data_IF_174917511022
#
_entry.id   IF_174917511022
#
_cell.length_a   1.000
_cell.length_b   1.000
_cell.length_c   1.000
_cell.angle_alpha   90.00
_cell.angle_beta   90.00
_cell.angle_gamma   90.00
#
_symmetry.space_group_name_H-M   'P 1'
#
loop_
_entity.id
_entity.type
_entity.pdbx_description
1 polymer ?
#
# COMPACT_ATOMS: atom_id res chain seq x y z
N UNK A 1 -5.91 -0.16 -19.57
CA UNK A 1 -7.59 0.59 -19.07
C UNK A 1 -8.67 0.43 -19.83
N UNK A 2 -8.55 0.52 -21.05
CA UNK A 2 -9.89 0.92 -22.20
C UNK A 2 -10.57 -0.63 -22.04
N UNK A 3 -9.60 -1.57 -22.62
CA UNK A 3 -10.15 -3.24 -22.61
C UNK A 3 -11.32 -3.41 -20.92
N UNK A 4 -10.52 -3.39 -19.81
CA UNK A 4 -10.93 -3.61 -18.81
C UNK A 4 -11.71 -2.29 -17.69
N UNK A 5 -12.20 -1.31 -18.86
CA UNK A 5 -12.72 -0.20 -18.52
C UNK A 5 -12.52 0.77 -17.44
N UNK A 6 -11.42 0.55 -17.04
CA UNK A 6 -10.51 1.81 -15.92
C UNK A 6 -10.89 3.28 -16.45
N UNK A 7 -11.38 3.70 -15.90
CA UNK A 7 -11.46 4.95 -16.60
C UNK A 7 -10.12 5.85 -15.70
N UNK A 8 -9.77 5.82 -14.48
CA UNK A 8 -8.24 6.20 -14.08
C UNK A 8 -8.02 5.53 -13.23
N UNK A 9 -6.37 5.46 -13.50
CA UNK A 9 -5.20 4.92 -13.04
C UNK A 9 -4.40 5.74 -11.96
N UNK A 10 -3.95 5.72 -11.17
CA UNK A 10 -2.93 6.21 -10.13
C UNK A 10 -1.69 4.68 -10.08
N UNK A 11 -1.20 5.51 -11.31
CA UNK A 11 -0.02 4.76 -11.63
C UNK A 11 1.30 4.92 -10.20
N UNK A 12 2.17 3.85 -10.52
CA UNK A 12 3.53 4.10 -9.18
C UNK A 12 4.37 3.05 -9.86
N UNK A 13 5.46 3.58 -9.52
CA UNK A 13 6.96 3.29 -10.16
C UNK A 13 7.06 1.45 -9.17
N UNK A 14 7.15 0.43 -9.94
CA UNK A 14 7.20 -1.25 -9.19
C UNK A 14 8.57 -1.12 -8.65
N UNK A 15 8.38 -2.17 -8.00
CA UNK A 15 9.95 -2.64 -6.56
C UNK A 15 10.71 -2.86 -8.07
N UNK A 16 11.86 -2.90 -7.23
CA UNK A 16 12.35 -2.25 -5.94
C UNK A 16 12.49 -0.82 -5.71
N UNK A 17 11.91 -0.22 -6.71
CA UNK A 17 11.89 1.56 -6.08
C UNK A 17 13.51 1.97 -6.76
N UNK A 18 13.72 2.68 -5.63
CA UNK A 18 15.14 3.42 -5.48
C UNK A 18 15.69 2.91 -4.31
N UNK A 19 15.52 1.79 -3.97
CA UNK A 19 16.16 1.24 -2.61
C UNK A 19 17.52 0.46 -2.45
N UNK A 20 18.30 0.30 -3.95
CA UNK A 20 19.53 -0.09 -4.18
C UNK A 20 19.71 0.97 -4.84
N UNK A 21 19.90 2.44 -4.66
CA UNK A 21 20.64 3.08 -5.29
C UNK A 21 21.78 3.88 -4.40
N UNK A 22 22.69 4.26 -4.83
CA UNK A 22 23.92 4.91 -4.20
C UNK A 22 23.26 6.43 -3.30
N UNK A 23 23.38 6.88 -2.27
CA UNK A 23 23.05 7.74 -1.02
C UNK A 23 23.10 9.03 -2.36
N UNK A 24 24.29 9.31 -2.72
CA UNK A 24 24.76 10.47 -3.85
C UNK A 24 23.87 10.50 -5.17
N UNK A 25 23.39 9.40 -5.49
CA UNK A 25 22.57 9.12 -7.01
C UNK A 25 21.46 9.42 -6.74
N UNK A 26 20.81 9.03 -5.71
CA UNK A 26 18.80 8.42 -5.24
C UNK A 26 18.38 9.58 -5.15
N UNK A 27 18.71 11.14 -5.06
CA UNK A 27 18.02 12.04 -5.06
C UNK A 27 18.10 12.54 -6.46
N UNK A 28 18.54 12.39 -7.44
CA UNK A 28 18.90 13.57 -8.77
C UNK A 28 17.37 12.11 -9.63
N UNK A 29 17.72 11.44 -9.20
CA UNK A 29 16.94 9.84 -10.23
C UNK A 29 15.57 9.69 -9.49
N UNK A 30 15.70 9.99 -8.28
CA UNK A 30 13.80 10.00 -7.77
C UNK A 30 13.23 11.67 -7.86
N UNK A 31 14.04 12.60 -8.31
CA UNK A 31 13.72 13.78 -9.45
C UNK A 31 13.17 13.51 -10.67
N UNK A 32 14.37 12.52 -11.44
CA UNK A 32 13.76 12.66 -12.71
C UNK A 32 12.61 11.80 -12.94
N UNK A 33 12.51 10.32 -12.09
CA UNK A 33 11.59 9.58 -12.15
C UNK A 33 10.14 10.20 -12.10
N UNK A 34 10.15 10.69 -10.95
CA UNK A 34 8.83 11.50 -10.52
C UNK A 34 8.48 12.41 -11.75
N UNK A 35 9.01 13.19 -11.97
CA UNK A 35 9.14 14.56 -13.41
C UNK A 35 8.62 13.48 -14.52
N UNK A 36 9.43 12.86 -15.14
CA UNK A 36 8.73 11.69 -16.13
C UNK A 36 7.46 10.85 -15.60
N UNK A 37 6.89 10.44 -14.37
CA UNK A 37 5.59 10.42 -14.31
C UNK A 37 4.81 11.44 -14.25
N UNK A 38 5.19 12.72 -13.44
CA UNK A 38 4.07 13.24 -13.78
C UNK A 38 3.99 13.81 -15.66
N UNK A 39 4.82 13.62 -16.14
CA UNK A 39 4.52 14.20 -18.12
C UNK A 39 3.80 13.23 -18.74
N UNK A 40 4.04 11.83 -18.12
CA UNK A 40 2.94 10.67 -18.58
C UNK A 40 1.75 10.89 -18.07
N UNK A 41 1.69 11.20 -17.13
CA UNK A 41 0.39 11.51 -16.91
C UNK A 41 -0.39 12.77 -17.42
N UNK A 42 0.64 14.09 -17.47
CA UNK A 42 0.28 14.68 -18.63
C UNK A 42 -0.09 14.57 -19.91
N UNK A 43 -0.01 13.54 -20.56
CA UNK A 43 -0.65 13.12 -21.98
C UNK A 43 -1.65 12.68 -21.93
N UNK A 44 -2.43 12.26 -20.80
CA UNK A 44 -3.72 11.51 -20.18
C UNK A 44 -4.78 12.81 -19.35
N UNK A 45 -4.51 13.60 -19.31
CA UNK A 45 -4.99 14.43 -18.30
C UNK A 45 -6.57 13.61 -17.83
N UNK A 46 -6.74 13.79 -16.50
CA UNK A 46 -7.97 13.36 -16.29
C UNK A 46 -7.68 11.72 -15.60
N UNK A 47 -7.23 11.04 -16.78
CA UNK A 47 -7.07 9.63 -16.60
C UNK A 47 -5.49 9.00 -15.72
N UNK A 48 -4.83 9.72 -15.59
CA UNK A 48 -3.77 9.16 -15.17
C UNK A 48 -3.20 10.14 -13.86
N UNK A 49 -2.59 9.75 -12.38
CA UNK A 49 -2.12 10.32 -11.74
C UNK A 49 -1.29 9.60 -11.25
N UNK A 50 -0.42 9.79 -10.23
CA UNK A 50 0.98 8.65 -10.13
C UNK A 50 0.88 9.15 -8.45
N UNK A 51 1.87 7.78 -7.39
CA UNK A 51 2.17 7.64 -6.09
C UNK A 51 3.66 8.09 -6.66
N UNK A 52 4.71 8.79 -6.35
CA UNK A 52 5.95 9.43 -6.36
C UNK A 52 6.49 8.19 -5.79
N UNK A 53 7.95 8.03 -6.08
CA UNK A 53 9.19 7.08 -5.28
C UNK A 53 9.89 8.29 -4.50
N UNK A 54 10.77 8.01 -3.43
CA UNK A 54 11.29 8.80 -2.98
C UNK A 54 12.86 8.27 -2.23
N UNK A 55 13.93 8.86 -2.85
CA UNK A 55 15.64 8.16 -2.47
C UNK A 55 15.66 7.92 -0.98
N UNK A 56 15.25 7.05 -0.22
CA UNK A 56 15.15 6.57 0.69
C UNK A 56 16.62 5.95 1.61
N UNK A 57 17.15 6.09 0.47
CA UNK A 57 18.92 5.95 0.32
C UNK A 57 19.83 7.53 0.85
N UNK A 58 18.92 8.30 0.47
CA UNK A 58 19.75 9.32 0.41
C UNK A 58 20.01 10.00 2.06
N UNK A 59 20.59 10.82 2.35
CA UNK A 59 20.39 12.05 3.37
C UNK A 59 18.79 12.32 3.82
N UNK A 60 18.78 12.74 5.38
CA UNK A 60 16.92 12.91 5.53
C UNK A 60 16.95 14.68 4.72
N UNK A 61 17.84 15.47 4.54
CA UNK A 61 17.15 16.65 3.85
C UNK A 61 16.97 16.27 2.65
N UNK A 62 17.59 15.46 1.63
CA UNK A 62 17.32 15.26 0.42
C UNK A 62 15.81 14.62 0.31
N UNK A 63 15.45 13.63 1.25
CA UNK A 63 14.25 13.10 1.09
C UNK A 63 12.88 13.66 1.42
N UNK A 64 13.31 15.25 2.36
CA UNK A 64 12.07 15.73 2.79
C UNK A 64 12.40 16.85 1.85
N UNK A 65 13.16 17.11 0.51
CA UNK A 65 13.40 17.85 -0.17
C UNK A 65 12.36 17.52 -1.01
N UNK A 66 12.69 15.96 -1.34
CA UNK A 66 11.73 15.43 -2.29
C UNK A 66 10.07 15.11 -2.21
N UNK A 67 10.00 15.33 -1.08
CA UNK A 67 8.36 15.16 -0.90
C UNK A 67 7.78 16.46 -0.84
N UNK A 68 8.71 17.94 -0.91
CA UNK A 68 8.10 19.31 -0.92
C UNK A 68 8.09 19.23 -2.07
N UNK A 69 9.24 18.88 -3.10
CA UNK A 69 8.92 18.87 -4.83
C UNK A 69 7.62 17.35 -5.35
N UNK A 70 7.52 16.34 -4.45
CA UNK A 70 6.69 15.99 -5.44
C UNK A 70 5.16 16.41 -4.96
N UNK A 71 4.97 17.02 -3.61
CA UNK A 71 3.62 18.13 -3.43
C UNK A 71 3.11 18.73 -4.44
N UNK A 72 4.51 19.93 -5.04
CA UNK A 72 4.06 20.65 -6.30
C UNK A 72 3.59 19.99 -7.72
N UNK A 73 4.05 18.37 -7.71
CA UNK A 73 3.62 18.00 -8.89
C UNK A 73 1.97 17.99 -9.58
N UNK A 74 1.76 18.42 -10.46
CA UNK A 74 0.09 18.15 -11.01
C UNK A 74 -0.65 17.10 -10.62
N UNK A 75 -0.16 15.96 -10.78
CA UNK A 75 -0.73 14.75 -10.96
C UNK A 75 -0.42 13.46 -9.86
N UNK A 76 0.55 14.03 -8.64
CA UNK A 76 0.98 13.15 -7.84
C UNK A 76 0.17 13.19 -7.09
N UNK A 77 0.25 12.44 -6.00
CA UNK A 77 -1.37 12.18 -5.12
C UNK A 77 -0.83 11.43 -3.83
N UNK A 78 0.58 10.95 -3.60
CA UNK A 78 0.86 10.35 -2.95
C UNK A 78 2.55 10.06 -2.85
N UNK A 79 2.57 8.68 -2.25
CA UNK A 79 4.06 8.11 -2.52
C UNK A 79 4.05 6.80 -2.20
N UNK A 80 5.00 5.78 -3.12
CA UNK A 80 4.86 4.33 -2.70
C UNK A 80 6.36 4.19 -1.91
N UNK A 81 5.65 3.08 -1.03
CA UNK A 81 6.86 2.99 -0.24
C UNK A 81 6.93 1.56 -0.25
N UNK A 82 8.56 0.99 -0.07
CA UNK A 82 8.75 -0.97 0.48
C UNK A 82 8.46 -0.62 1.87
N UNK A 83 8.81 -2.11 2.44
CA UNK A 83 8.65 -2.22 3.52
C UNK A 83 9.88 -2.33 4.16
N UNK A 84 11.31 -1.74 3.99
CA UNK A 84 12.84 -1.71 4.17
C UNK A 84 12.90 -0.60 4.83
N UNK A 85 11.88 0.59 4.53
CA UNK A 85 12.36 2.34 5.10
C UNK A 85 13.70 2.27 4.60
N UNK A 86 14.50 2.99 5.96
CA UNK A 86 15.58 3.12 5.31
C UNK A 86 16.76 2.14 5.90
N UNK A 87 16.42 1.21 5.77
CA UNK A 87 16.89 -0.19 5.94
C UNK A 87 17.29 -1.15 7.00
N UNK A 88 15.85 -0.63 8.00
CA UNK A 88 16.13 -1.43 9.01
C UNK A 88 14.55 -1.49 9.56
N UNK A 89 13.68 -1.59 8.41
CA UNK A 89 12.21 -1.26 8.48
C UNK A 89 11.32 -0.02 8.87
N UNK A 90 10.31 -0.26 8.90
CA UNK A 90 8.81 0.36 9.35
C UNK A 90 8.79 1.53 10.72
N UNK A 91 9.46 0.37 11.43
CA UNK A 91 9.84 0.64 13.28
C UNK A 91 10.59 1.89 12.97
N UNK A 92 12.10 2.22 12.52
CA UNK A 92 13.31 3.17 12.49
C UNK A 92 12.48 3.90 12.95
N UNK A 93 13.10 4.89 14.04
CA UNK A 93 12.59 6.40 15.01
C UNK A 93 13.46 6.79 13.84
N UNK A 94 14.30 6.77 13.00
CA UNK A 94 14.83 7.53 11.87
C UNK A 94 13.67 8.04 10.57
N UNK A 95 13.03 6.93 10.58
CA UNK A 95 11.87 7.32 9.86
C UNK A 95 10.61 8.19 9.86
N UNK A 96 10.27 8.45 11.15
CA UNK A 96 9.58 9.81 11.80
C UNK A 96 9.10 10.60 11.10
N UNK A 97 10.29 11.33 10.94
CA UNK A 97 10.39 12.92 10.27
C UNK A 97 9.83 12.72 8.75
N UNK A 98 10.10 11.55 8.39
CA UNK A 98 9.43 11.15 6.70
C UNK A 98 8.26 11.23 6.77
N UNK A 99 7.76 10.58 7.92
CA UNK A 99 5.86 10.06 7.71
C UNK A 99 5.14 11.83 8.49
N UNK A 100 5.75 12.48 9.15
CA UNK A 100 5.44 13.61 9.16
C UNK A 100 5.33 14.67 8.58
N UNK A 101 6.98 14.68 7.54
CA UNK A 101 6.45 15.52 6.43
C UNK A 101 5.05 15.07 5.29
N UNK A 102 5.37 13.75 5.12
CA UNK A 102 4.02 13.48 4.49
C UNK A 102 2.75 13.27 4.80
N UNK A 103 2.58 13.06 6.24
CA UNK A 103 1.19 13.83 6.51
C UNK A 103 1.12 15.12 6.86
N UNK A 104 1.88 16.04 6.30
CA UNK A 104 1.84 17.75 6.54
C UNK A 104 1.32 18.08 5.33
N UNK A 105 2.07 16.90 4.28
CA UNK A 105 2.41 17.51 2.80
C UNK A 105 0.73 17.30 2.57
N UNK A 106 0.07 16.43 3.09
CA UNK A 106 -1.09 15.19 2.36
C UNK A 106 -0.85 14.48 1.43
N UNK A 107 0.27 13.84 1.43
CA UNK A 107 0.75 12.87 0.60
C UNK A 107 0.36 11.34 1.10
N UNK A 108 -0.26 10.38 0.97
CA UNK A 108 -0.84 9.32 1.00
C UNK A 108 0.45 8.51 0.69
N UNK A 109 0.45 7.28 1.85
CA UNK A 109 1.22 6.18 1.77
C UNK A 109 0.53 5.75 1.20
N UNK A 110 1.16 4.78 0.13
CA UNK A 110 0.91 3.50 -1.10
C UNK A 110 2.03 2.57 0.03
N UNK A 111 1.83 1.71 0.53
CA UNK A 111 3.04 0.70 1.42
C UNK A 111 2.46 -0.52 0.70
N UNK A 112 3.85 -0.91 0.01
CA UNK A 112 4.25 -2.57 -1.32
C UNK A 112 4.81 -3.08 -0.76
N UNK A 113 4.75 -4.35 -1.04
CA UNK A 113 5.83 -5.28 -0.75
C UNK A 113 6.73 -5.72 -1.35
N UNK A 114 7.76 -6.16 -1.29
CA UNK A 114 8.92 -6.87 -2.32
C UNK A 114 9.86 -7.65 -2.07
N UNK A 115 10.06 -7.89 -0.48
CA UNK A 115 11.34 -8.51 0.07
C UNK A 115 11.14 -10.00 -0.08
N UNK A 116 9.81 -10.20 0.56
CA UNK A 116 9.10 -11.15 0.81
C UNK A 116 9.70 -11.94 2.40
N UNK A 117 9.77 -12.88 2.47
CA UNK A 117 10.19 -13.70 3.81
C UNK A 117 11.66 -14.71 3.10
N UNK A 118 12.41 -15.06 4.20
CA UNK A 118 14.01 -15.50 3.82
C UNK A 118 13.46 -16.62 2.83
N UNK A 119 14.02 -17.07 1.74
CA UNK A 119 14.13 -18.14 0.76
C UNK A 119 13.72 -19.33 1.64
N UNK A 120 14.54 -19.84 2.68
CA UNK A 120 14.51 -21.12 3.05
C UNK A 120 13.29 -21.20 3.82
N UNK A 121 12.40 -20.54 4.01
CA UNK A 121 11.33 -20.68 4.45
C UNK A 121 10.01 -21.48 3.88
N UNK A 122 10.10 -21.41 2.29
CA UNK A 122 9.33 -22.39 1.48
C UNK A 122 10.04 -23.83 1.48
N UNK A 123 11.22 -24.38 1.82
CA UNK A 123 11.97 -25.54 1.68
C UNK A 123 12.44 -26.33 0.39
N UNK A 124 13.39 -27.13 0.47
CA UNK A 124 13.58 -27.50 -0.90
C UNK A 124 12.99 -27.68 -2.41
N UNK A 125 12.03 -27.99 -2.10
CA UNK A 125 11.16 -27.83 -3.44
C UNK A 125 10.77 -26.95 -4.12
N UNK A 126 10.79 -26.11 -3.24
CA UNK A 126 9.68 -24.74 -3.71
C UNK A 126 10.19 -24.18 -5.41
N UNK A 127 11.54 -23.98 -4.79
CA UNK A 127 12.75 -23.78 -6.07
C UNK A 127 12.34 -24.57 -7.20
N UNK A 128 12.31 -25.86 -7.27
CA UNK A 128 11.98 -26.59 -8.26
C UNK A 128 10.34 -27.11 -8.92
N UNK A 129 9.29 -26.58 -7.70
CA UNK A 129 8.67 -27.67 -7.94
C UNK A 129 6.76 -26.53 -8.05
N UNK A 130 7.21 -25.34 -7.32
CA UNK A 130 6.11 -24.53 -7.28
C UNK A 130 6.00 -23.08 -8.37
N UNK A 131 7.18 -22.80 -8.41
CA UNK A 131 7.13 -21.66 -9.30
C UNK A 131 6.80 -20.53 -8.58
N UNK A 132 6.90 -19.52 -8.34
CA UNK A 132 6.35 -18.26 -7.97
C UNK A 132 5.46 -18.16 -7.04
N UNK A 133 4.76 -19.55 -6.43
CA UNK A 133 3.55 -19.33 -5.85
C UNK A 133 3.39 -18.96 -4.74
N UNK A 134 4.37 -19.77 -3.99
CA UNK A 134 5.00 -19.33 -2.32
C UNK A 134 5.19 -17.56 -1.92
N UNK A 135 6.42 -17.12 -2.47
CA UNK A 135 6.52 -15.88 -2.48
C UNK A 135 5.56 -14.83 -2.94
N UNK A 136 5.28 -15.10 -3.76
CA UNK A 136 3.89 -13.60 -4.31
C UNK A 136 3.01 -14.57 -3.37
N UNK A 137 2.14 -15.05 -3.82
CA UNK A 137 0.79 -15.79 -2.58
C UNK A 137 1.45 -15.34 -0.93
N UNK A 138 2.17 -15.74 -0.55
CA UNK A 138 2.06 -15.78 1.07
C UNK A 138 3.26 -14.95 1.02
N UNK A 139 4.82 -14.56 0.88
CA UNK A 139 5.78 -14.06 0.86
C UNK A 139 5.02 -12.35 1.13
N UNK A 140 4.54 -12.08 0.09
CA UNK A 140 4.47 -10.23 -0.23
C UNK A 140 2.65 -10.24 0.78
N UNK A 141 2.09 -10.95 0.63
CA UNK A 141 1.07 -10.64 2.36
C UNK A 141 1.67 -10.41 3.31
N UNK A 142 2.36 -11.08 3.93
CA UNK A 142 2.92 -11.63 5.13
C UNK A 142 3.90 -10.61 5.62
N UNK A 143 4.95 -9.99 4.45
CA UNK A 143 5.72 -9.04 4.66
C UNK A 143 4.79 -7.60 4.90
N UNK A 144 3.92 -7.37 4.04
CA UNK A 144 3.51 -6.49 4.57
C UNK A 144 2.52 -6.58 5.73
N UNK A 145 2.03 -7.61 6.24
CA UNK A 145 1.60 -7.91 7.46
C UNK A 145 2.32 -7.11 8.89
N UNK A 146 3.83 -8.18 8.77
CA UNK A 146 5.19 -7.84 9.35
C UNK A 146 5.55 -6.32 9.80
N UNK A 147 5.43 -5.64 8.80
CA UNK A 147 5.82 -4.11 8.49
C UNK A 147 4.78 -3.31 8.68
N UNK A 148 3.67 -3.29 8.59
CA UNK A 148 2.43 -2.81 9.42
C UNK A 148 2.12 -2.91 10.83
N UNK A 149 1.99 -3.96 11.34
CA UNK A 149 2.38 -4.43 12.45
C UNK A 149 3.08 -3.89 13.85
N UNK A 150 4.74 -3.70 12.88
CA UNK A 150 6.06 -3.08 13.92
C UNK A 150 5.50 -1.73 13.44
N UNK A 151 4.90 -1.48 12.42
CA UNK A 151 4.64 -0.13 12.78
C UNK A 151 3.82 0.71 14.09
N UNK A 152 2.81 -0.50 13.73
CA UNK A 152 1.79 -0.36 15.18
C UNK A 152 1.95 -0.30 16.81
N UNK A 153 3.32 -1.62 16.81
CA UNK A 153 3.75 -1.90 18.33
C UNK A 153 4.59 -0.99 18.37
N UNK A 154 5.23 0.24 17.18
CA UNK A 154 6.69 0.88 17.49
C UNK A 154 5.83 2.34 17.84
N UNK A 155 4.00 2.33 17.93
CA UNK A 155 3.05 3.57 18.13
C UNK A 155 3.55 4.71 16.81
N UNK A 156 4.01 4.06 15.78
CA UNK A 156 3.81 5.41 14.40
C UNK A 156 2.62 5.79 14.50
N UNK A 157 1.72 5.27 14.25
CA UNK A 157 0.39 5.91 13.69
C UNK A 157 -0.25 6.77 14.82
N UNK A 158 0.53 6.17 16.31
CA UNK A 158 0.22 7.56 17.26
C UNK A 158 0.87 8.75 17.45
N UNK A 159 2.00 9.18 16.88
CA UNK A 159 2.77 9.62 16.77
C UNK A 159 2.60 10.72 15.50
N UNK A 160 2.39 9.70 14.66
CA UNK A 160 2.01 10.90 13.52
C UNK A 160 0.42 10.28 12.96
N UNK A 161 -0.64 11.27 14.11
CA UNK A 161 -1.98 11.25 13.89
C UNK A 161 -2.83 11.15 12.25
N UNK A 162 -2.30 11.98 11.48
CA UNK A 162 -2.93 12.99 10.06
C UNK A 162 -1.93 11.68 9.53
N UNK A 163 -1.06 10.70 9.67
CA UNK A 163 -0.56 9.79 8.22
C UNK A 163 -1.30 9.04 7.87
N UNK A 164 -1.77 9.02 6.58
CA UNK A 164 -2.39 8.35 5.84
C UNK A 164 -2.09 7.45 4.91
N UNK A 165 -2.40 5.98 4.92
CA UNK A 165 -1.43 4.63 4.36
C UNK A 165 -2.98 3.68 3.86
N UNK A 166 -2.31 3.68 2.34
CA UNK A 166 -2.90 2.83 1.55
C UNK A 166 -2.04 1.55 1.60
N UNK A 167 -2.59 0.30 2.18
CA UNK A 167 -1.93 -1.19 2.21
C UNK A 167 -2.00 -1.75 1.17
N UNK A 168 -1.32 -2.59 0.42
CA UNK A 168 -1.17 -3.36 -0.64
C UNK A 168 -1.99 -4.75 -0.50
N UNK A 169 -2.60 -5.53 -1.22
CA UNK A 169 -3.64 -6.79 -0.96
C UNK A 169 -4.11 -6.73 -0.18
N UNK A 170 -4.95 -5.86 0.47
CA UNK A 170 -5.98 -5.60 1.22
C UNK A 170 -5.40 -5.79 2.87
N UNK A 171 -4.22 -5.24 2.98
CA UNK A 171 -3.22 -5.45 3.60
C UNK A 171 -2.82 -6.50 4.29
N UNK A 172 -2.50 -7.81 3.55
CA UNK A 172 -2.03 -8.95 3.24
C UNK A 172 -2.75 -9.60 3.86
N UNK A 173 -2.35 -10.04 5.54
CA UNK A 173 -3.16 -10.93 5.88
C UNK A 173 -3.84 -10.21 7.71
N UNK A 174 -3.50 -8.30 7.42
CA UNK A 174 -3.77 -7.68 8.63
C UNK A 174 -5.54 -8.01 9.06
N UNK A 175 -6.42 -7.82 8.08
CA UNK A 175 -7.59 -7.98 8.36
C UNK A 175 -7.91 -9.26 9.11
N UNK A 176 -7.41 -10.14 9.09
CA UNK A 176 -7.62 -11.69 9.20
C UNK A 176 -6.79 -11.84 10.70
N UNK A 177 -5.68 -10.99 10.38
CA UNK A 177 -4.70 -11.50 12.17
C UNK A 177 -4.75 -10.18 12.98
N UNK A 178 -6.05 -9.30 12.86
CA UNK A 178 -6.12 -7.67 13.93
C UNK A 178 -6.03 -8.24 15.29
N UNK A 179 -7.46 -9.28 15.13
CA UNK A 179 -7.97 -9.71 16.67
C UNK A 179 -7.12 -10.63 17.09
N UNK A 180 -6.02 -11.47 16.70
CA UNK A 180 -5.29 -12.18 17.35
C UNK A 180 -4.02 -11.44 17.84
N UNK A 181 -3.69 -10.24 16.73
CA UNK A 181 -2.77 -9.43 17.37
C UNK A 181 -3.45 -8.56 18.56
N UNK A 182 -4.19 -8.14 18.46
CA UNK A 182 -4.78 -7.89 19.70
C UNK A 182 -4.78 -8.33 21.25
N UNK A 183 -5.31 -9.68 21.34
CA UNK A 183 -5.02 -10.22 22.24
C UNK A 183 -3.61 -10.48 22.34
N UNK A 184 -3.11 -11.19 21.58
CA UNK A 184 -1.56 -11.09 22.40
C UNK A 184 -1.02 -9.96 22.95
N UNK A 185 -1.24 -8.73 22.74
CA UNK A 185 -0.87 -7.68 23.46
C UNK A 185 -1.34 -7.77 24.72
N UNK A 186 -2.62 -8.10 24.38
CA UNK A 186 -3.40 -7.76 26.20
C UNK A 186 -2.91 -8.88 27.01
N UNK A 187 -2.67 -9.61 26.52
CA UNK A 187 -1.81 -11.12 27.42
C UNK A 187 -0.28 -11.04 27.43
N UNK A 188 0.48 -10.19 27.09
CA UNK A 188 1.86 -9.99 26.82
C UNK A 188 2.16 -9.36 28.09
N UNK A 189 2.89 -10.18 28.69
CA UNK A 189 3.42 -9.81 30.06
C UNK A 189 4.55 -8.74 30.17
N UNK A 190 5.44 -8.65 29.22
CA UNK A 190 6.17 -7.31 29.00
C UNK A 190 5.93 -6.20 28.71
N UNK A 191 4.88 -6.06 28.03
CA UNK A 191 4.15 -4.65 27.82
C UNK A 191 3.52 -4.62 28.59
N UNK A 192 2.71 -5.66 29.69
CA UNK A 192 2.19 -4.76 31.31
C UNK A 192 3.06 -4.39 31.98
N UNK A 193 3.75 -5.03 31.82
CA UNK A 193 5.57 -4.53 33.18
C UNK A 193 6.12 -3.17 32.51
N UNK A 194 6.44 -2.96 31.24
CA UNK A 194 6.34 -1.49 30.48
C UNK A 194 5.80 -0.78 30.86
N UNK A 195 4.49 -0.75 31.28
CA UNK A 195 3.39 0.24 31.07
C UNK A 195 2.34 0.52 29.67
N UNK A 196 3.08 -0.67 28.95
CA UNK A 196 2.20 -0.50 27.21
C UNK A 196 0.83 -0.30 27.59
N UNK A 197 0.67 -0.83 28.46
CA UNK A 197 -1.15 -1.86 28.30
C UNK A 197 -2.14 -0.87 28.78
N UNK A 198 -2.17 0.56 28.12
CA UNK A 198 -2.83 1.75 29.05
C UNK A 198 -4.08 1.53 28.47
N UNK A 199 -5.37 1.78 29.17
CA UNK A 199 -6.82 1.95 28.92
C UNK A 199 -7.40 2.80 27.89
N UNK A 200 -6.37 3.79 27.40
CA UNK A 200 -7.00 4.66 26.03
C UNK A 200 -5.70 4.53 24.87
N UNK A 201 -5.18 3.05 24.79
CA UNK A 201 -4.46 3.12 23.72
C UNK A 201 -5.33 2.57 22.63
N UNK A 202 -4.95 3.26 21.29
CA UNK A 202 -5.86 3.02 20.15
C UNK A 202 -5.25 1.31 19.91
N UNK A 203 -6.13 0.94 19.72
CA UNK A 203 -6.22 -0.41 18.76
C UNK A 203 -5.72 -0.32 17.51
N UNK A 204 -5.48 -1.65 17.29
CA UNK A 204 -5.75 -2.21 15.50
C UNK A 204 -6.62 -1.79 14.82
N UNK A 205 -7.94 -1.89 15.02
CA UNK A 205 -9.21 -1.31 14.95
C UNK A 205 -9.56 -0.13 15.11
N UNK A 206 -9.12 0.66 15.44
CA UNK A 206 -9.06 2.39 15.42
C UNK A 206 -8.08 2.65 14.42
N UNK A 207 -6.87 2.00 14.53
CA UNK A 207 -6.01 2.42 13.22
C UNK A 207 -6.46 2.18 11.89
N UNK A 208 -6.83 1.04 11.60
CA UNK A 208 -7.84 0.23 10.14
C UNK A 208 -8.46 1.35 9.75
N UNK A 209 -9.53 1.85 10.79
CA UNK A 209 -10.86 2.67 10.63
C UNK A 209 -10.52 4.23 10.75
N UNK A 210 -9.25 4.61 10.83
CA UNK A 210 -8.87 6.17 11.05
C UNK A 210 -7.66 6.52 9.95
N UNK A 211 -6.59 5.59 10.17
CA UNK A 211 -5.68 6.00 9.11
C UNK A 211 -5.27 5.12 8.36
N UNK A 212 -5.90 4.06 7.74
CA UNK A 212 -5.23 2.95 7.02
C UNK A 212 -6.84 2.75 6.41
N UNK A 213 -5.76 2.74 4.93
CA UNK A 213 -6.36 2.14 3.75
C UNK A 213 -6.21 0.89 3.17
N UNK A 214 -7.15 0.34 2.53
CA UNK A 214 -7.28 -1.19 2.03
C UNK A 214 -6.91 -1.12 0.35
N UNK A 215 -6.37 -1.59 -0.58
CA UNK A 215 -7.10 -1.95 -1.75
C UNK A 215 -7.69 -3.25 -1.61
N UNK A 216 -7.97 -3.62 -2.66
CA UNK A 216 -9.52 -4.98 -2.87
C UNK A 216 -8.21 -5.77 -3.85
N UNK A 217 -7.26 -5.72 -3.97
CA UNK A 217 -6.32 -6.76 -4.69
C UNK A 217 -6.45 -7.71 -3.41
N UNK A 218 -7.49 -8.80 -3.42
CA UNK A 218 -7.26 -10.12 -2.52
C UNK A 218 -8.25 -11.17 -3.58
N UNK A 219 -8.50 -11.15 -4.93
CA UNK A 219 -9.25 -12.26 -5.79
C UNK A 219 -10.74 -13.17 -5.30
N UNK A 220 -10.63 -12.96 -3.88
CA UNK A 220 -11.96 -13.34 -3.44
C UNK A 220 -12.76 -12.77 -2.37
N UNK A 221 -13.82 -12.58 -2.45
CA UNK A 221 -15.11 -12.41 -1.66
C UNK A 221 -15.20 -12.61 -0.32
N UNK A 222 -14.33 -13.61 0.08
CA UNK A 222 -13.93 -14.12 1.47
C UNK A 222 -12.79 -13.21 1.93
N UNK A 223 -12.06 -13.06 1.55
CA UNK A 223 -11.22 -12.16 1.79
C UNK A 223 -11.39 -10.67 1.96
N UNK A 224 -12.35 -10.40 0.88
CA UNK A 224 -12.84 -8.95 0.95
C UNK A 224 -14.05 -8.78 1.88
N UNK A 225 -14.77 -9.42 1.95
CA UNK A 225 -15.51 -9.38 3.28
C UNK A 225 -14.83 -9.07 4.28
N UNK A 226 -13.99 -9.71 4.95
CA UNK A 226 -12.72 -9.44 5.70
C UNK A 226 -12.09 -7.97 5.93
N UNK A 227 -12.00 -7.67 5.13
CA UNK A 227 -11.20 -6.08 4.63
C UNK A 227 -12.51 -5.66 5.13
N UNK A 228 -13.35 -5.20 4.44
CA UNK A 228 -14.74 -4.55 4.61
C UNK A 228 -15.27 -4.28 6.08
N UNK A 229 -15.00 -5.70 6.83
CA UNK A 229 -15.57 -6.12 8.20
C UNK A 229 -14.52 -4.65 9.32
N UNK A 230 -13.09 -4.86 8.56
CA UNK A 230 -11.84 -4.52 9.71
C UNK A 230 -11.78 -2.87 9.34
N UNK A 231 -11.92 -2.17 7.90
CA UNK A 231 -11.88 -0.64 7.99
C UNK A 231 -13.41 -0.24 7.36
N UNK A 232 -14.27 -0.90 7.26
CA UNK A 232 -15.40 -0.36 6.41
C UNK A 232 -14.88 -0.09 4.61
N UNK A 233 -16.37 -0.19 4.40
CA UNK A 233 -16.72 -0.19 2.31
C UNK A 233 -15.94 0.96 2.04
N UNK A 234 -16.39 1.79 2.76
CA UNK A 234 -15.32 3.57 2.55
C UNK A 234 -14.36 3.63 2.57
N UNK A 235 -13.43 2.40 2.85
CA UNK A 235 -11.83 2.55 2.97
C UNK A 235 -11.36 1.77 2.16
N UNK A 236 -12.42 0.81 1.51
CA UNK A 236 -11.46 0.37 0.47
C UNK A 236 -11.43 0.80 -1.15
N UNK A 237 -10.21 0.19 -1.64
CA UNK A 237 -10.10 0.85 -3.00
C UNK A 237 -9.53 -0.04 -3.85
N UNK A 238 -10.24 0.27 -4.91
CA UNK A 238 -10.32 -1.35 -6.80
C UNK A 238 -8.79 -1.05 -6.97
N UNK A 239 -7.59 -1.97 -6.82
CA UNK A 239 -6.51 -2.17 -7.91
C UNK A 239 -6.79 -3.33 -8.54
N UNK A 240 -5.65 -3.66 -9.04
CA UNK A 240 -5.61 -4.45 -10.31
C UNK A 240 -4.27 -5.00 -10.12
N UNK A 241 -3.04 -4.63 -9.65
CA UNK A 241 -1.66 -5.08 -10.07
C UNK A 241 -0.87 -5.09 -11.25
N UNK A 242 -1.87 -4.59 -12.16
CA UNK A 242 -1.02 -4.43 -13.70
C UNK A 242 0.23 -3.80 -13.60
N UNK A 243 1.25 -4.69 -14.45
CA UNK A 243 1.02 -5.89 -15.14
C UNK A 243 1.57 -7.25 -14.89
N UNK A 244 1.75 -7.20 -13.53
CA UNK A 244 2.43 -8.55 -12.91
C UNK A 244 1.65 -10.28 -13.13
N UNK A 245 0.29 -10.07 -12.75
CA UNK A 245 -0.06 -10.94 -13.56
C UNK A 245 -0.86 -11.31 -15.02
N UNK A 246 -0.48 -11.46 -16.10
CA UNK A 246 -0.71 -11.71 -17.31
C UNK A 246 -1.57 -12.95 -17.76
N UNK A 247 -2.35 -12.57 -18.43
CA UNK A 247 -3.00 -14.34 -19.04
C UNK A 247 -1.90 -15.21 -19.50
N UNK A 248 -1.71 -16.27 -19.15
CA UNK A 248 -0.87 -17.20 -19.83
C UNK A 248 -1.04 -18.06 -20.73
N UNK A 249 -2.51 -18.26 -21.22
CA UNK A 249 -2.92 -18.87 -22.26
C UNK A 249 -3.84 -18.16 -23.30
N UNK A 250 -4.34 -17.02 -23.10
CA UNK A 250 -5.22 -15.97 -23.77
C UNK A 250 -4.05 -14.80 -24.58
N UNK A 251 -4.80 -13.89 -25.15
CA UNK A 251 -4.43 -12.84 -25.52
C UNK A 251 -3.71 -11.61 -24.94
N UNK A 252 -2.99 -11.33 -24.28
CA UNK A 252 -2.15 -10.09 -23.63
C UNK A 252 -3.33 -8.85 -23.91
N UNK A 253 -3.65 -9.06 -24.83
CA UNK A 253 -4.39 -7.86 -25.80
C UNK A 253 -5.73 -7.68 -25.15
N UNK A 254 -6.32 -8.64 -24.88
CA UNK A 254 -7.43 -9.33 -24.35
C UNK A 254 -8.10 -8.80 -22.88
N UNK A 255 -8.97 -9.18 -22.05
CA UNK A 255 -9.44 -9.87 -21.13
C UNK A 255 -8.12 -10.40 -20.08
N UNK A 256 -8.01 -9.45 -19.07
CA UNK A 256 -7.19 -10.38 -17.83
C UNK A 256 -7.84 -10.95 -16.39
N UNK A 257 -7.83 -11.98 -16.36
CA UNK A 257 -8.55 -13.33 -14.80
C UNK A 257 -8.37 -12.30 -13.52
N UNK A 258 -6.73 -11.93 -13.79
CA UNK A 258 -6.26 -11.17 -12.28
C UNK A 258 -7.11 -10.35 -12.38
N UNK A 259 -8.04 -9.18 -13.11
CA UNK A 259 -8.86 -7.79 -13.16
C UNK A 259 -10.11 -8.33 -13.03
N UNK A 260 -10.37 -9.82 -14.11
CA UNK A 260 -12.16 -10.04 -13.15
C UNK A 260 -12.64 -10.88 -12.23
N UNK A 261 -11.20 -11.43 -11.45
CA UNK A 261 -11.41 -11.82 -10.50
C UNK A 261 -11.33 -10.81 -8.98
N UNK A 262 -10.97 -9.82 -8.85
CA UNK A 262 -10.97 -8.79 -8.45
C UNK A 262 -12.30 -7.88 -8.32
N UNK A 263 -12.92 -7.69 -9.81
CA UNK A 263 -14.12 -7.55 -9.97
C UNK A 263 -15.50 -7.93 -9.16
N UNK A 264 -15.31 -9.36 -9.60
CA UNK A 264 -16.05 -10.30 -8.85
C UNK A 264 -16.08 -10.08 -7.58
N UNK A 265 -14.86 -10.18 -7.05
CA UNK A 265 -14.61 -10.12 -5.53
C UNK A 265 -15.87 -8.98 -4.86
N UNK A 266 -15.37 -7.65 -5.60
CA UNK A 266 -16.25 -6.53 -4.79
C UNK A 266 -17.49 -6.85 -5.29
N UNK A 267 -18.34 -7.46 -6.30
CA UNK A 267 -19.87 -7.13 -6.82
C UNK A 267 -20.15 -8.10 -5.82
N UNK A 268 -19.23 -9.58 -5.39
CA UNK A 268 -20.14 -10.75 -4.65
C UNK A 268 -20.01 -10.50 -3.12
N UNK A 269 -18.96 -9.07 -2.75
CA UNK A 269 -18.86 -8.67 -1.10
C UNK A 269 -19.12 -7.90 -0.55
N UNK A 270 -19.88 -6.66 -1.30
CA UNK A 270 -21.00 -5.31 -1.20
C UNK A 270 -22.18 -5.34 -2.57
N UNK A 271 -22.29 -6.59 -2.98
CA UNK A 271 -23.48 -6.41 -3.94
C UNK A 271 -23.27 -5.63 -5.02
N UNK A 272 -23.21 -5.83 -6.45
CA UNK A 272 -23.27 -5.23 -7.72
C UNK A 272 -24.18 -3.97 -8.12
N UNK A 273 -23.67 -2.97 -8.03
CA UNK A 273 -24.75 -1.74 -8.24
C UNK A 273 -24.70 -1.13 -7.39
N UNK A 274 -24.20 -1.32 -5.88
CA UNK A 274 -24.54 -0.82 -4.80
C UNK A 274 -24.08 0.60 -4.47
N UNK A 275 -24.13 1.50 -3.71
CA UNK A 275 -23.06 2.26 -3.34
C UNK A 275 -21.73 2.21 -2.73
N UNK A 276 -21.81 0.57 -2.14
CA UNK A 276 -20.21 0.49 -1.48
C UNK A 276 -19.60 0.18 -2.88
N UNK A 277 -20.32 -0.76 -3.77
CA UNK A 277 -20.09 -1.14 -4.92
C UNK A 277 -19.42 0.42 -5.89
N UNK A 278 -20.01 1.06 -5.83
CA UNK A 278 -19.38 2.16 -6.72
C UNK A 278 -18.43 2.78 -6.30
N UNK A 279 -18.59 3.09 -4.39
CA UNK A 279 -17.08 3.48 -2.87
C UNK A 279 -15.81 2.55 -3.92
N UNK A 280 -16.26 1.42 -3.46
CA UNK A 280 -15.04 0.35 -3.72
C UNK A 280 -14.34 0.15 -4.89
N UNK A 281 -14.94 0.51 -6.18
CA UNK A 281 -15.01 0.56 -7.50
C UNK A 281 -14.01 1.60 -8.02
N UNK A 282 -14.29 3.07 -7.15
CA UNK A 282 -13.52 4.12 -7.94
C UNK A 282 -13.87 5.34 -6.66
N UNK A 283 -15.11 5.32 -6.27
CA UNK A 283 -15.69 7.20 -5.73
C UNK A 283 -14.72 6.97 -4.25
N UNK A 284 -14.38 6.25 -3.74
CA UNK A 284 -13.46 5.93 -2.59
C UNK A 284 -11.71 6.68 -2.97
N UNK A 285 -11.45 6.20 -4.24
CA UNK A 285 -10.07 6.45 -4.38
C UNK A 285 -10.43 7.99 -5.07
N UNK A 286 -11.61 8.53 -5.60
CA UNK A 286 -11.49 10.08 -6.23
C UNK A 286 -11.51 10.94 -4.96
N UNK A 287 -12.18 10.64 -3.78
CA UNK A 287 -12.06 11.37 -2.89
C UNK A 287 -10.81 11.44 -1.78
N UNK A 288 -10.39 10.12 -1.48
CA UNK A 288 -9.56 9.93 -0.83
C UNK A 288 -8.15 11.02 -1.47
N UNK A 289 -7.78 10.31 -2.75
CA UNK A 289 -7.00 11.16 -3.54
C UNK A 289 -7.15 12.11 -4.27
N UNK A 290 -8.20 12.67 -3.85
CA UNK A 290 -8.41 13.84 -4.74
C UNK A 290 -8.43 14.04 -6.33
N UNK A 291 -9.06 13.15 -6.60
CA UNK A 291 -8.44 12.91 -8.17
C UNK A 291 -9.65 13.70 -8.77
N UNK A 292 -11.06 14.23 -8.51
CA UNK A 292 -11.62 15.50 -9.04
C UNK A 292 -11.59 16.56 -9.43
N UNK A 293 -10.15 16.82 -8.00
CA UNK A 293 -9.81 18.62 -8.04
C UNK A 293 -9.07 19.00 -9.19
N UNK A 294 -9.38 19.87 -9.96
CA UNK A 294 -8.88 20.50 -11.47
C UNK A 294 -7.75 20.75 -10.40
N UNK A 295 -6.92 20.89 -9.90
CA UNK A 295 -5.19 20.97 -9.76
C UNK A 295 -5.60 22.96 -8.99
#
# INVERSE_FOLDING_TARGET
MDTHRIDISVISLANPWLDFLSPSESGAIAQSVNEEFSRMCSDNPGRLFFFGTLPLTAALETVLASIEHLRILRYCRGVILGTSGLGKGLDDPDLLPIFEALATTGLTVFLHPHYGLPNDVWGPRASAEYGHVLPLALGFPMETTIAVARMYLAGVFDKVPELRMILAHSGGTLPFLAGRIESCIAHDGQLLREGKLTKDRRTVWEVLREQVYLDAVIYSEVGLKAAVQASGADRLMFGTDHPFFPPLTTDEQGEWESVSLNAEAVALAVGQDTGDFKNVMGMNAVKILRLDAES
#
